data_IF_236912224183
#
_entry.id   IF_236912224183
#
_cell.length_a   1.000
_cell.length_b   1.000
_cell.length_c   1.000
_cell.angle_alpha   90.00
_cell.angle_beta   90.00
_cell.angle_gamma   90.00
#
_symmetry.space_group_name_H-M   'P 1'
#
loop_
_entity.id
_entity.type
_entity.pdbx_description
1 polymer ?
#
# COMPACT_ATOMS: atom_id res chain seq x y z
N UNK A 1 4.42 -24.03 -7.17
CA UNK A 1 5.49 -23.15 -8.10
C UNK A 1 6.24 -22.05 -7.74
N UNK A 2 7.50 -21.98 -7.96
CA UNK A 2 8.85 -21.36 -7.06
C UNK A 2 8.54 -19.52 -8.10
N UNK A 3 8.83 -18.77 -6.56
CA UNK A 3 8.41 -17.85 -7.20
C UNK A 3 9.45 -16.82 -8.24
N UNK A 4 10.13 -17.34 -8.67
CA UNK A 4 11.10 -16.63 -9.55
C UNK A 4 10.28 -17.28 -11.19
N UNK A 5 9.75 -18.04 -11.09
CA UNK A 5 8.78 -18.61 -12.42
C UNK A 5 7.39 -17.71 -12.34
N UNK A 6 6.91 -17.81 -11.15
CA UNK A 6 5.93 -16.44 -11.09
C UNK A 6 5.63 -15.26 -11.80
N UNK A 7 6.85 -14.94 -11.04
CA UNK A 7 7.45 -12.96 -11.54
C UNK A 7 8.67 -12.81 -12.00
N UNK A 8 8.55 -13.52 -12.79
CA UNK A 8 10.37 -13.49 -13.85
C UNK A 8 10.81 -12.31 -14.16
N UNK A 9 9.88 -10.96 -13.93
CA UNK A 9 10.29 -9.67 -14.17
C UNK A 9 10.68 -9.15 -12.66
N UNK A 10 10.78 -9.74 -11.58
CA UNK A 10 11.10 -9.24 -10.06
C UNK A 10 12.63 -8.45 -10.14
N UNK A 11 13.86 -9.25 -10.67
CA UNK A 11 14.52 -8.32 -10.72
C UNK A 11 15.03 -7.24 -12.20
N UNK A 12 13.61 -7.10 -12.93
CA UNK A 12 13.87 -6.31 -14.03
C UNK A 12 13.65 -5.01 -13.65
N UNK A 13 12.60 -4.76 -12.84
CA UNK A 13 12.26 -3.46 -12.19
C UNK A 13 13.55 -2.72 -11.67
N UNK A 14 13.32 -1.74 -12.47
CA UNK A 14 14.56 -0.53 -11.53
C UNK A 14 13.32 0.46 -10.49
N UNK A 15 13.42 0.24 -9.15
CA UNK A 15 13.40 0.62 -8.27
C UNK A 15 13.94 1.68 -7.64
N UNK A 16 13.46 3.15 -7.34
CA UNK A 16 14.61 4.06 -6.77
C UNK A 16 14.84 3.51 -5.27
N UNK A 17 16.14 3.27 -4.95
CA UNK A 17 16.46 3.39 -4.17
C UNK A 17 17.10 4.54 -3.15
N UNK A 18 16.82 4.45 -1.98
CA UNK A 18 16.89 5.58 -0.92
C UNK A 18 18.13 5.93 -0.06
N UNK A 19 19.31 6.64 -0.30
CA UNK A 19 19.86 6.67 0.40
C UNK A 19 19.20 6.85 2.04
N UNK A 20 19.86 6.02 2.96
CA UNK A 20 19.41 6.23 4.32
C UNK A 20 19.24 7.96 4.84
N UNK A 21 20.18 8.61 4.43
CA UNK A 21 19.85 10.65 4.92
C UNK A 21 19.09 11.06 4.26
N UNK A 22 18.35 10.37 3.37
CA UNK A 22 17.76 10.85 1.90
C UNK A 22 16.29 11.97 3.14
N UNK A 23 15.77 13.00 3.49
CA UNK A 23 14.97 13.63 3.23
C UNK A 23 13.71 13.33 3.51
N UNK A 24 12.70 13.35 4.84
CA UNK A 24 11.77 12.48 4.08
C UNK A 24 10.49 12.95 3.05
N UNK A 25 10.61 14.50 2.77
CA UNK A 25 9.93 15.08 1.93
C UNK A 25 10.48 15.04 1.07
N UNK A 26 11.95 13.95 0.54
CA UNK A 26 12.36 13.63 -0.85
C UNK A 26 12.02 12.38 -0.92
N UNK A 27 11.93 11.27 0.27
CA UNK A 27 10.98 9.98 -0.15
C UNK A 27 9.94 9.88 -0.23
N UNK A 28 9.13 10.31 0.82
CA UNK A 28 7.67 11.08 0.22
C UNK A 28 7.25 11.35 -0.85
N UNK A 29 7.76 12.59 -1.98
CA UNK A 29 8.06 12.60 -3.65
C UNK A 29 7.90 11.75 -3.93
N UNK A 30 8.86 11.07 -4.12
CA UNK A 30 9.26 9.49 -4.51
C UNK A 30 8.21 8.45 -4.30
N UNK A 31 7.51 8.16 -3.32
CA UNK A 31 6.74 7.69 -3.70
C UNK A 31 5.37 7.86 -3.91
N UNK A 32 5.07 9.41 -3.41
CA UNK A 32 4.27 10.17 -4.73
C UNK A 32 4.18 9.85 -6.16
N UNK A 33 5.62 10.08 -6.77
CA UNK A 33 6.02 9.91 -8.03
C UNK A 33 5.93 8.99 -8.85
N UNK A 34 6.48 8.15 -8.15
CA UNK A 34 6.31 6.77 -8.46
C UNK A 34 5.12 5.70 -8.72
N UNK A 35 3.97 6.28 -7.78
CA UNK A 35 3.36 5.64 -7.32
C UNK A 35 3.12 4.05 -6.75
N UNK A 36 3.91 4.26 -6.06
CA UNK A 36 4.38 2.79 -4.98
C UNK A 36 3.98 3.03 -3.36
N UNK A 37 3.89 1.90 -2.85
CA UNK A 37 3.60 1.56 -1.76
C UNK A 37 4.58 2.28 -0.77
N UNK A 38 5.82 1.45 -1.23
CA UNK A 38 7.07 1.09 0.00
C UNK A 38 8.35 1.58 -1.34
N UNK A 39 9.39 2.57 -0.87
CA UNK A 39 10.99 2.13 -1.24
C UNK A 39 11.93 1.72 -0.70
N UNK A 40 12.66 0.71 -0.97
CA UNK A 40 14.07 0.64 -0.34
C UNK A 40 15.31 1.53 -0.27
N UNK A 41 15.65 1.26 1.55
CA UNK A 41 16.67 2.32 1.57
C UNK A 41 17.69 1.47 1.35
N UNK A 42 19.13 1.84 0.83
CA UNK A 42 19.98 1.75 0.26
C UNK A 42 20.97 0.78 0.77
N UNK A 43 21.63 -0.27 0.48
CA UNK A 43 22.32 -1.37 1.44
C UNK A 43 23.53 -1.31 1.14
N UNK A 44 24.56 -0.94 2.39
CA UNK A 44 25.61 -1.07 1.88
C UNK A 44 25.65 -2.86 1.90
N UNK A 45 26.92 -3.34 1.55
CA UNK A 45 26.91 -4.20 1.31
C UNK A 45 27.71 -5.17 2.36
N UNK A 46 27.44 -6.18 2.83
CA UNK A 46 27.00 -6.51 4.61
C UNK A 46 26.20 -6.24 5.32
N UNK A 47 25.45 -5.67 5.18
CA UNK A 47 24.01 -5.18 6.05
C UNK A 47 23.05 -6.40 6.53
N UNK A 48 22.94 -6.92 7.28
CA UNK A 48 22.03 -8.24 8.06
C UNK A 48 20.80 -7.45 7.72
N UNK A 49 20.00 -6.11 7.59
CA UNK A 49 18.84 -5.78 7.67
C UNK A 49 18.68 -5.16 6.84
N UNK A 50 17.35 -5.41 5.85
CA UNK A 50 16.89 -4.69 4.84
C UNK A 50 16.04 -3.87 4.96
N UNK A 51 15.93 -2.18 4.93
CA UNK A 51 15.04 -1.43 4.94
C UNK A 51 14.39 -0.80 4.17
N UNK A 52 13.07 -0.29 4.23
CA UNK A 52 11.87 -0.17 3.04
C UNK A 52 11.48 1.32 3.79
N UNK A 53 11.18 2.74 3.39
CA UNK A 53 10.44 3.51 3.63
C UNK A 53 8.62 2.88 3.15
N UNK A 54 7.71 3.38 4.09
CA UNK A 54 6.47 3.16 3.42
C UNK A 54 5.24 4.63 3.88
N UNK A 55 4.66 4.75 2.64
CA UNK A 55 3.84 6.04 2.78
C UNK A 55 3.05 5.65 3.95
N UNK A 56 2.29 4.36 4.83
CA UNK A 56 1.90 3.92 6.03
C UNK A 56 2.96 3.88 7.19
N UNK A 57 4.02 3.54 7.06
CA UNK A 57 5.07 3.85 8.58
C UNK A 57 4.79 5.81 8.60
N UNK A 58 5.42 6.43 7.32
CA UNK A 58 5.38 7.99 7.52
C UNK A 58 4.73 8.54 7.81
N UNK A 59 3.23 7.89 7.23
CA UNK A 59 1.80 9.02 8.15
C UNK A 59 1.73 8.51 9.02
N UNK A 60 1.50 7.02 9.68
CA UNK A 60 1.44 6.91 11.07
C UNK A 60 2.61 7.63 11.78
N UNK A 61 3.88 7.58 11.78
CA UNK A 61 4.59 8.65 12.31
C UNK A 61 4.71 10.03 12.60
N UNK A 62 3.72 10.27 11.45
CA UNK A 62 3.31 11.97 11.79
C UNK A 62 2.25 12.26 12.56
N UNK A 63 1.77 10.95 12.21
CA UNK A 63 0.19 11.38 13.96
C UNK A 63 0.83 11.18 15.07
N UNK A 64 1.87 10.73 15.26
CA UNK A 64 2.76 11.34 16.64
C UNK A 64 3.31 12.37 17.17
N UNK A 65 3.57 13.05 15.87
CA UNK A 65 4.42 14.05 16.65
C UNK A 65 3.16 15.19 16.60
N UNK A 66 4.29 16.58 17.23
CA UNK A 66 3.24 17.91 17.30
C UNK A 66 3.09 18.18 16.41
N UNK A 67 2.02 19.16 15.89
CA UNK A 67 1.84 20.11 14.75
C UNK A 67 2.92 20.57 14.20
N UNK A 68 3.29 21.41 16.07
CA UNK A 68 4.66 22.59 15.69
C UNK A 68 5.97 21.74 15.08
N UNK A 69 5.52 20.47 14.87
CA UNK A 69 7.39 19.66 14.69
C UNK A 69 6.98 19.09 13.20
N UNK A 70 6.13 19.30 13.15
CA UNK A 70 6.23 18.98 11.32
C UNK A 70 7.23 19.13 10.11
N UNK A 71 7.58 20.72 10.37
CA UNK A 71 8.63 20.74 9.84
C UNK A 71 10.25 20.31 9.58
N UNK A 72 10.51 19.87 10.98
CA UNK A 72 11.50 18.97 11.58
C UNK A 72 11.43 17.75 10.77
N UNK A 73 10.04 17.12 11.15
CA UNK A 73 9.78 15.73 10.53
C UNK A 73 10.08 15.44 9.01
N UNK A 74 9.62 16.41 7.96
CA UNK A 74 9.93 16.69 6.59
C UNK A 74 11.64 16.82 6.47
N UNK A 75 12.70 17.64 7.27
CA UNK A 75 13.75 17.81 7.24
C UNK A 75 14.40 16.46 7.53
N UNK A 76 13.85 15.62 8.60
CA UNK A 76 14.59 14.03 9.46
C UNK A 76 15.17 13.03 8.25
N UNK A 77 16.04 12.39 8.43
CA UNK A 77 16.64 11.15 7.63
C UNK A 77 15.44 10.09 6.98
N UNK A 78 14.96 9.72 6.22
CA UNK A 78 13.96 8.45 5.86
C UNK A 78 14.23 7.39 6.78
N UNK A 79 15.34 7.04 7.21
CA UNK A 79 15.63 5.75 8.16
C UNK A 79 15.01 5.96 8.90
N UNK A 80 14.59 7.57 9.85
CA UNK A 80 14.04 7.36 10.85
C UNK A 80 12.83 6.81 10.90
N UNK A 81 11.71 6.46 9.99
CA UNK A 81 10.54 5.89 9.91
C UNK A 81 10.83 4.52 9.17
N UNK A 82 11.80 4.05 8.42
CA UNK A 82 11.97 2.77 8.06
C UNK A 82 11.73 1.98 8.88
N UNK A 83 10.79 0.78 8.15
CA UNK A 83 10.58 -0.34 8.52
C UNK A 83 11.25 -1.47 8.23
N UNK A 84 11.81 -2.62 9.20
CA UNK A 84 12.54 -3.86 8.01
C UNK A 84 11.65 -4.72 7.30
N UNK A 85 12.58 -5.23 6.20
CA UNK A 85 11.48 -5.98 5.34
C UNK A 85 12.34 -7.39 5.46
N UNK A 86 11.13 -7.97 5.79
CA UNK A 86 11.21 -9.11 5.52
C UNK A 86 11.51 -9.46 4.33
N UNK A 87 13.08 -10.80 4.32
CA UNK A 87 13.35 -11.08 3.09
C UNK A 87 13.28 -12.45 3.08
N UNK A 88 13.10 -12.97 1.41
CA UNK A 88 12.60 -14.31 0.80
C UNK A 88 13.69 -14.76 -0.46
N UNK A 89 14.09 -16.06 -0.66
CA UNK A 89 14.63 -16.54 -1.68
C UNK A 89 13.83 -16.57 -2.59
N UNK A 90 14.31 -16.41 -3.76
CA UNK A 90 13.53 -16.20 -5.15
C UNK A 90 12.97 -17.87 -5.32
N UNK A 91 13.47 -18.91 -5.07
CA UNK A 91 13.66 -20.14 -5.17
C UNK A 91 12.59 -20.90 -4.39
N UNK A 92 12.31 -20.13 -3.61
CA UNK A 92 11.09 -20.32 -2.54
C UNK A 92 9.94 -20.89 -3.33
N UNK A 93 8.89 -21.28 -2.87
CA UNK A 93 7.19 -21.47 -3.36
C UNK A 93 6.41 -19.85 -3.18
N UNK A 94 5.77 -19.99 -4.41
CA UNK A 94 5.05 -18.65 -4.07
C UNK A 94 4.28 -18.43 -3.12
N UNK A 95 3.50 -20.04 -2.64
CA UNK A 95 2.77 -19.71 -0.75
C UNK A 95 3.83 -19.27 0.11
N UNK A 96 4.95 -19.40 0.24
CA UNK A 96 5.67 -18.74 0.93
C UNK A 96 5.98 -17.23 0.99
N UNK A 97 6.03 -16.81 0.30
CA UNK A 97 5.48 -15.39 -0.16
C UNK A 97 4.48 -14.77 0.56
N UNK A 98 3.21 -15.26 0.17
CA UNK A 98 1.76 -15.41 0.20
C UNK A 98 1.62 -15.45 2.08
N UNK A 99 2.67 -16.10 2.82
CA UNK A 99 2.07 -16.44 4.06
C UNK A 99 3.41 -15.56 4.49
N UNK A 100 4.49 -15.07 4.21
CA UNK A 100 4.99 -13.56 4.46
C UNK A 100 4.20 -12.31 5.08
N UNK A 101 3.82 -12.18 3.73
CA UNK A 101 2.79 -10.94 3.82
C UNK A 101 1.48 -10.95 5.05
N UNK A 102 0.77 -12.40 4.81
CA UNK A 102 0.06 -12.87 5.73
C UNK A 102 1.01 -12.44 7.28
N UNK A 103 1.98 -12.82 7.87
CA UNK A 103 2.52 -12.66 8.63
C UNK A 103 2.88 -11.68 8.95
N UNK A 104 3.76 -10.85 8.39
CA UNK A 104 3.83 -9.59 8.67
C UNK A 104 3.60 -8.05 8.31
N UNK A 105 2.33 -9.18 7.71
CA UNK A 105 0.88 -7.83 7.94
C UNK A 105 1.33 -6.53 6.71
N UNK A 106 2.56 -6.59 5.99
CA UNK A 106 3.12 -5.91 5.10
C UNK A 106 2.90 -6.71 3.46
N UNK A 107 2.34 -5.57 2.57
CA UNK A 107 2.04 -6.03 1.33
C UNK A 107 3.39 -6.26 0.32
N UNK A 108 4.40 -6.29 1.03
CA UNK A 108 5.65 -5.84 0.31
C UNK A 108 6.83 -6.82 0.86
N UNK A 109 7.80 -7.39 -0.27
CA UNK A 109 8.48 -8.07 0.63
C UNK A 109 9.89 -7.36 -0.37
N UNK A 110 11.48 -8.57 0.20
CA UNK A 110 12.46 -8.36 -0.52
C UNK A 110 12.47 -9.33 -0.99
N UNK A 111 13.10 -9.63 -2.22
CA UNK A 111 13.40 -11.06 -3.00
C UNK A 111 14.62 -11.23 -3.65
N UNK A 112 15.48 -12.73 -3.08
CA UNK A 112 17.09 -12.25 -2.96
C UNK A 112 17.06 -13.97 -4.24
N UNK A 113 18.47 -13.41 -4.67
CA UNK A 113 18.85 -14.84 -5.39
C UNK A 113 19.96 -14.00 -5.33
N UNK A 114 21.44 -14.94 -5.27
CA UNK A 114 22.73 -15.42 -5.94
C UNK A 114 23.62 -13.93 -6.09
N UNK A 115 23.06 -12.84 -5.07
CA UNK A 115 23.87 -11.68 -5.47
C UNK A 115 22.73 -10.35 -6.23
N UNK A 116 21.50 -10.70 -6.76
CA UNK A 116 20.45 -9.67 -7.42
C UNK A 116 19.16 -10.23 -6.32
N UNK A 117 18.91 -8.54 -6.20
CA UNK A 117 17.87 -8.24 -5.57
C UNK A 117 16.61 -7.84 -6.10
N UNK A 118 15.28 -8.05 -5.84
CA UNK A 118 14.11 -7.51 -6.43
C UNK A 118 12.87 -7.21 -5.32
N UNK A 119 12.00 -6.62 -5.43
CA UNK A 119 10.88 -6.41 -4.88
C UNK A 119 9.61 -6.56 -5.41
N UNK A 120 8.72 -7.65 -4.43
CA UNK A 120 7.76 -8.21 -4.29
C UNK A 120 6.60 -7.24 -4.05
N UNK A 121 5.33 -7.31 -4.22
CA UNK A 121 4.07 -6.49 -3.66
C UNK A 121 2.79 -7.09 -3.74
N UNK A 122 1.89 -6.22 -3.53
CA UNK A 122 0.73 -7.51 -3.49
C UNK A 122 -0.12 -7.00 -4.86
N UNK A 123 0.35 -6.10 -5.89
CA UNK A 123 -0.18 -6.19 -6.91
C UNK A 123 0.38 -6.81 -7.90
N UNK A 124 1.50 -7.53 -7.39
CA UNK A 124 1.89 -8.56 -8.71
C UNK A 124 1.95 -10.00 -8.04
N UNK A 125 1.38 -10.40 -7.05
CA UNK A 125 0.01 -11.18 -6.83
C UNK A 125 -1.44 -11.28 -7.29
N UNK A 126 -1.91 -9.84 -6.97
CA UNK A 126 -3.29 -9.86 -8.21
C UNK A 126 -2.80 -9.90 -9.16
N UNK A 127 -1.97 -9.79 -10.16
CA UNK A 127 -1.79 -9.55 -11.49
C UNK A 127 -1.81 -11.30 -11.90
N UNK A 128 -1.13 -11.90 -10.70
CA UNK A 128 -1.15 -13.52 -11.00
C UNK A 128 -2.41 -14.35 -10.82
N UNK A 129 -3.42 -13.08 -9.86
CA UNK A 129 -4.80 -14.14 -9.67
C UNK A 129 -5.21 -13.88 -10.89
N UNK A 130 -5.07 -12.40 -11.94
CA UNK A 130 -6.09 -12.22 -12.77
C UNK A 130 -5.91 -12.74 -14.21
N UNK A 131 -4.83 -13.36 -14.14
CA UNK A 131 -3.64 -14.53 -15.03
C UNK A 131 -4.06 -15.86 -14.47
N UNK A 132 -4.84 -16.02 -13.86
CA UNK A 132 -5.35 -17.64 -13.25
C UNK A 132 -4.16 -18.66 -12.69
N UNK A 133 -2.88 -17.97 -12.45
CA UNK A 133 -1.88 -18.89 -11.94
C UNK A 133 -2.67 -18.83 -10.54
N UNK A 134 -2.97 -17.83 -9.70
CA UNK A 134 -3.29 -17.85 -8.62
C UNK A 134 -5.00 -17.92 -8.76
N UNK A 135 -5.78 -18.78 -7.74
CA UNK A 135 -7.00 -19.01 -7.75
C UNK A 135 -7.90 -19.53 -6.42
N UNK A 136 -9.15 -19.39 -6.31
CA UNK A 136 -9.96 -19.60 -5.73
C UNK A 136 -11.02 -19.88 -6.09
N UNK A 137 -12.21 -20.77 -5.55
CA UNK A 137 -13.19 -20.86 -5.87
C UNK A 137 -14.03 -19.75 -4.70
N UNK A 138 -14.21 -18.83 -5.26
CA UNK A 138 -14.94 -17.89 -4.05
C UNK A 138 -15.53 -16.67 -4.82
N UNK A 139 -16.38 -16.07 -4.27
CA UNK A 139 -17.10 -15.17 -5.11
C UNK A 139 -16.75 -13.73 -4.56
N UNK A 140 -16.87 -12.59 -5.11
CA UNK A 140 -16.72 -11.30 -4.90
C UNK A 140 -17.19 -11.20 -3.29
N UNK A 141 -18.24 -11.47 -2.67
CA UNK A 141 -19.28 -11.35 -1.47
C UNK A 141 -18.53 -11.99 -0.72
N UNK A 142 -18.23 -13.16 -0.77
CA UNK A 142 -17.16 -14.31 0.21
C UNK A 142 -15.69 -13.49 0.75
N UNK A 143 -15.43 -12.71 -0.06
CA UNK A 143 -14.48 -11.68 0.66
C UNK A 143 -14.38 -10.24 0.72
N UNK A 144 -15.72 -9.69 0.41
CA UNK A 144 -15.26 -8.37 0.76
C UNK A 144 -15.75 -7.95 2.85
N UNK A 145 -14.84 -7.15 2.55
CA UNK A 145 -14.90 -6.19 3.86
C UNK A 145 -15.79 -5.29 4.30
N UNK A 146 -16.32 -5.08 5.30
CA UNK A 146 -16.88 -3.66 5.58
C UNK A 146 -16.61 -2.53 5.30
N UNK A 147 -17.19 -1.51 4.66
CA UNK A 147 -17.51 -0.11 4.41
C UNK A 147 -17.15 0.58 5.39
N UNK A 148 -16.33 1.07 5.99
CA UNK A 148 -15.64 2.70 6.81
C UNK A 148 -16.09 3.98 5.44
N UNK A 149 -17.14 4.65 6.55
CA UNK A 149 -17.26 6.32 5.79
C UNK A 149 -16.82 7.16 7.09
N UNK A 150 -16.59 8.71 6.59
CA UNK A 150 -16.19 9.68 7.38
C UNK A 150 -16.74 10.76 6.47
N UNK A 151 -17.69 11.77 7.25
CA UNK A 151 -18.23 12.93 6.62
C UNK A 151 -17.21 13.73 6.18
N UNK A 152 -17.31 14.52 4.32
CA UNK A 152 -16.22 14.69 3.89
C UNK A 152 -15.79 15.96 4.36
N UNK A 153 -16.42 16.72 5.31
CA UNK A 153 -15.68 17.86 6.40
C UNK A 153 -14.98 17.25 7.56
N UNK A 154 -14.40 15.95 7.60
CA UNK A 154 -13.19 15.67 8.20
C UNK A 154 -12.17 15.80 7.92
N UNK A 155 -11.07 16.45 9.12
CA UNK A 155 -9.77 16.69 8.76
C UNK A 155 -8.77 15.27 8.68
N UNK A 156 -7.67 15.58 7.98
CA UNK A 156 -6.61 14.16 7.01
C UNK A 156 -6.59 13.81 8.43
N UNK A 157 -6.17 14.46 9.82
CA UNK A 157 -5.50 13.90 10.94
C UNK A 157 -6.67 12.65 11.63
N UNK A 158 -7.68 13.45 11.51
CA UNK A 158 -8.70 12.49 12.63
C UNK A 158 -9.20 11.22 11.28
N UNK A 159 -8.98 11.61 10.08
CA UNK A 159 -9.67 9.93 9.45
C UNK A 159 -8.56 9.28 8.89
N UNK A 160 -7.42 9.64 9.12
CA UNK A 160 -5.76 8.77 9.46
C UNK A 160 -5.69 7.91 10.53
N UNK A 161 -5.91 8.59 11.56
CA UNK A 161 -6.11 7.94 13.41
C UNK A 161 -7.66 7.11 13.21
N UNK A 162 -8.63 7.50 11.89
CA UNK A 162 -9.58 6.01 12.17
C UNK A 162 -9.48 4.90 11.00
N UNK A 163 -8.35 5.37 10.28
CA UNK A 163 -7.82 4.44 9.09
C UNK A 163 -6.45 3.45 10.06
N UNK A 164 -5.86 4.10 10.67
CA UNK A 164 -4.68 3.04 11.48
C UNK A 164 -5.22 2.62 12.68
N UNK A 165 -6.21 3.09 13.18
CA UNK A 165 -7.55 2.58 14.36
C UNK A 165 -7.86 1.16 13.92
N UNK A 166 -8.55 1.34 13.00
CA UNK A 166 -9.11 0.20 12.04
C UNK A 166 -8.20 -1.08 11.33
N UNK A 167 -6.76 -0.83 10.80
CA UNK A 167 -6.19 -1.19 9.80
C UNK A 167 -6.48 -1.42 8.43
N UNK A 168 -6.76 0.08 8.05
CA UNK A 168 -7.81 0.06 6.76
C UNK A 168 -7.00 1.27 5.71
N UNK A 169 -6.91 0.84 4.67
CA UNK A 169 -5.77 1.92 3.64
C UNK A 169 -7.04 2.89 2.65
N UNK A 170 -8.09 2.78 3.32
CA UNK A 170 -9.18 3.38 2.58
C UNK A 170 -10.06 3.85 3.29
N UNK A 171 -11.15 4.74 3.14
CA UNK A 171 -12.33 5.27 3.66
C UNK A 171 -13.08 6.21 2.88
N UNK A 172 -14.55 5.70 3.26
CA UNK A 172 -15.16 6.08 1.83
C UNK A 172 -15.90 7.74 2.44
N UNK A 173 -16.55 8.66 1.85
CA UNK A 173 -17.35 9.45 2.06
C UNK A 173 -18.70 9.22 2.46
N UNK A 174 -18.85 9.36 3.31
CA UNK A 174 -20.71 9.16 3.79
C UNK A 174 -21.64 10.04 2.65
N UNK A 175 -22.57 9.43 2.67
CA UNK A 175 -23.80 9.75 1.50
C UNK A 175 -22.97 10.18 0.45
N UNK A 176 -21.73 9.99 -0.50
CA UNK A 176 -21.12 9.86 -1.24
C UNK A 176 -20.25 8.31 -2.13
N UNK A 177 -20.81 7.96 -3.12
CA UNK A 177 -19.76 6.60 -3.87
C UNK A 177 -18.42 6.77 -3.85
N UNK A 178 -17.82 7.36 -3.55
CA UNK A 178 -16.41 8.34 -3.64
C UNK A 178 -15.68 7.48 -2.18
N UNK A 179 -14.22 7.35 -2.48
CA UNK A 179 -13.26 7.04 -0.95
C UNK A 179 -12.01 7.90 -1.30
N UNK A 180 -11.00 7.93 -0.28
CA UNK A 180 -9.40 8.27 -0.68
C UNK A 180 -9.05 7.35 0.40
N UNK A 181 -7.72 6.89 -0.16
CA UNK A 181 -6.87 6.29 0.31
C UNK A 181 -5.45 6.93 0.93
N UNK A 182 -4.53 6.22 1.61
CA UNK A 182 -3.30 7.01 2.42
C UNK A 182 -2.26 7.40 1.65
N UNK A 183 -2.56 6.65 -0.10
CA UNK A 183 -1.79 7.16 -1.29
C UNK A 183 -2.47 8.43 -1.35
N UNK A 184 -4.01 8.57 -1.71
CA UNK A 184 -4.53 9.80 -2.22
C UNK A 184 -3.75 10.77 -1.25
N UNK A 185 -3.90 10.41 0.49
CA UNK A 185 -3.13 11.95 1.16
C UNK A 185 -2.01 11.98 1.37
N UNK A 186 -0.96 10.90 0.93
CA UNK A 186 -0.26 11.76 0.61
C UNK A 186 0.52 12.66 -0.35
N UNK A 187 -0.37 11.91 -1.69
CA UNK A 187 -0.39 12.55 -2.76
C UNK A 187 -0.81 14.11 -3.02
N UNK A 188 -1.69 14.43 -1.60
CA UNK A 188 -2.31 15.67 -1.76
C UNK A 188 -1.48 16.22 -1.14
N UNK A 189 -0.90 15.85 0.42
CA UNK A 189 -0.19 16.33 1.36
C UNK A 189 1.34 17.24 0.57
N UNK A 190 1.93 15.97 -0.17
CA UNK A 190 2.91 16.31 -1.01
C UNK A 190 3.26 16.88 -2.05
N UNK A 191 1.67 17.54 -2.69
CA UNK A 191 1.24 18.06 -3.88
C UNK A 191 2.45 19.73 -3.84
N UNK A 192 3.19 19.98 -4.90
CA UNK A 192 3.95 21.56 -4.99
C UNK A 192 3.12 22.58 -3.84
N UNK A 193 1.74 22.49 -3.87
CA UNK A 193 0.70 23.90 -3.95
C UNK A 193 0.61 23.60 -2.12
N UNK A 194 0.66 22.60 -1.74
CA UNK A 194 0.39 21.83 -0.39
C UNK A 194 2.25 22.29 0.49
N UNK A 195 3.03 22.11 -0.05
CA UNK A 195 4.31 22.02 0.22
C UNK A 195 4.71 23.06 0.51
N UNK A 196 4.48 24.31 -0.29
CA UNK A 196 4.63 25.47 -0.74
C UNK A 196 3.63 26.01 0.82
N UNK A 197 2.77 26.12 1.05
CA UNK A 197 1.75 25.89 2.52
C UNK A 197 2.40 25.49 3.84
N UNK A 198 2.92 24.39 3.81
CA UNK A 198 3.52 23.47 4.70
C UNK A 198 5.31 24.62 5.54
N UNK A 199 5.62 24.96 4.01
CA UNK A 199 6.93 25.11 4.15
C UNK A 199 6.68 27.19 5.17
N UNK A 200 5.38 27.53 4.92
CA UNK A 200 5.76 28.53 5.57
C UNK A 200 4.43 28.08 7.19
N UNK A 201 3.72 27.27 6.79
CA UNK A 201 2.71 26.83 8.04
C UNK A 201 2.51 25.64 8.55
N UNK A 202 3.69 24.37 8.64
CA UNK A 202 4.11 23.10 8.85
C UNK A 202 2.93 22.82 9.84
N UNK A 203 2.36 23.38 10.62
CA UNK A 203 1.40 23.08 11.80
C UNK A 203 0.43 22.37 11.07
N UNK A 204 -0.24 23.11 9.92
CA UNK A 204 -1.53 22.91 9.03
C UNK A 204 -1.12 21.77 7.96
N UNK A 205 -0.03 21.06 8.22
CA UNK A 205 -0.46 19.83 7.35
C UNK A 205 -1.55 18.73 7.17
N UNK A 206 -1.58 18.89 7.91
CA UNK A 206 -2.93 17.84 8.44
C UNK A 206 -4.32 18.12 8.74
N UNK A 207 -4.65 19.73 8.64
CA UNK A 207 -5.65 20.27 8.35
C UNK A 207 -6.72 20.10 7.46
N UNK A 208 -6.42 20.02 6.25
CA UNK A 208 -7.29 20.02 4.90
C UNK A 208 -8.47 19.39 5.60
N UNK A 209 -9.63 19.17 4.83
CA UNK A 209 -10.46 18.49 5.14
C UNK A 209 -10.23 16.95 3.71
N UNK A 210 -11.08 15.97 3.66
CA UNK A 210 -11.18 14.71 3.01
C UNK A 210 -11.73 15.33 1.81
N UNK A 211 -12.87 16.24 1.63
CA UNK A 211 -13.69 16.47 0.60
C UNK A 211 -12.60 17.41 -0.02
N UNK A 212 -11.48 18.09 0.01
CA UNK A 212 -10.27 19.04 -0.51
C UNK A 212 -9.29 18.17 -1.18
N UNK A 213 -9.27 16.75 -1.18
CA UNK A 213 -8.79 15.78 -1.64
C UNK A 213 -9.27 15.29 -3.14
N UNK A 214 -8.74 14.86 -3.85
CA UNK A 214 -9.14 13.97 -5.20
C UNK A 214 -9.38 12.58 -4.44
N UNK A 215 -10.80 12.98 -4.75
CA UNK A 215 -11.78 11.09 -4.18
C UNK A 215 -11.99 10.45 -5.66
N UNK A 216 -11.82 9.31 -5.51
CA UNK A 216 -11.94 8.28 -6.32
C UNK A 216 -13.42 7.53 -6.32
N UNK A 217 -13.59 7.31 -7.65
CA UNK A 217 -15.49 6.61 -7.61
C UNK A 217 -14.66 5.14 -7.42
N UNK A 218 -15.38 4.39 -6.28
CA UNK A 218 -14.67 3.12 -6.59
C UNK A 218 -15.62 2.08 -8.09
N UNK A 219 -14.82 1.45 -8.02
CA UNK A 219 -15.49 0.16 -9.47
C UNK A 219 -16.52 -0.61 -9.17
N UNK A 220 -17.57 -0.75 -9.53
CA UNK A 220 -18.92 -1.97 -8.87
C UNK A 220 -18.67 -3.18 -9.71
N UNK A 221 -18.63 -4.43 -8.90
CA UNK A 221 -18.54 -5.33 -9.25
C UNK A 221 -20.12 -6.57 -8.74
N UNK A 222 -20.37 -7.20 -9.52
CA UNK A 222 -21.75 -8.08 -9.10
C UNK A 222 -20.79 -9.05 -7.88
N UNK A 223 -21.89 -9.35 -7.00
CA UNK A 223 -22.25 -9.99 -5.83
C UNK A 223 -20.98 -11.45 -5.83
N UNK A 224 -22.01 -12.21 -7.00
CA UNK A 224 -21.39 -13.13 -7.68
C UNK A 224 -19.95 -13.39 -8.85
N UNK A 225 -19.34 -11.87 -8.79
CA UNK A 225 -18.54 -11.85 -9.79
C UNK A 225 -17.38 -12.85 -9.09
N UNK A 226 -16.79 -13.41 -10.18
CA UNK A 226 -15.15 -14.18 -9.54
C UNK A 226 -14.45 -13.71 -9.20
N UNK A 227 -13.62 -14.23 -8.01
CA UNK A 227 -12.15 -13.14 -7.76
C UNK A 227 -11.12 -12.86 -9.02
N UNK A 228 -11.45 -13.49 -9.78
CA UNK A 228 -10.47 -13.81 -10.96
C UNK A 228 -10.67 -12.31 -11.72
N UNK A 229 -12.40 -12.41 -11.77
CA UNK A 229 -12.45 -11.06 -12.34
C UNK A 229 -12.46 -9.55 -11.35
N UNK A 230 -12.99 -9.71 -10.63
CA UNK A 230 -12.19 -8.31 -9.63
C UNK A 230 -10.90 -8.17 -9.42
N UNK A 231 -9.85 -9.43 -9.42
CA UNK A 231 -8.21 -9.06 -9.69
C UNK A 231 -8.27 -8.78 -11.08
N UNK A 232 -8.94 -8.95 -12.37
CA UNK A 232 -8.40 -8.27 -13.57
C UNK A 232 -9.11 -6.82 -13.48
N UNK A 233 -9.79 -6.34 -12.89
CA UNK A 233 -10.27 -5.41 -12.75
C UNK A 233 -9.38 -4.39 -11.71
N UNK A 234 -9.05 -5.29 -10.98
CA UNK A 234 -7.51 -4.46 -9.99
C UNK A 234 -6.48 -3.87 -10.75
N UNK A 235 -5.86 -5.05 -11.85
CA UNK A 235 -4.58 -4.28 -12.23
C UNK A 235 -4.57 -3.77 -13.00
N UNK A 236 -5.70 -3.12 -13.59
CA UNK A 236 -5.98 -2.24 -14.58
C UNK A 236 -6.30 -0.47 -13.35
N UNK A 237 -6.19 -0.67 -12.51
CA UNK A 237 -6.22 0.74 -11.55
C UNK A 237 -5.63 0.40 -10.24
N UNK A 238 -4.86 2.01 -10.29
CA UNK A 238 -3.79 1.98 -9.46
C UNK A 238 -4.27 2.37 -8.01
N UNK A 239 -5.93 2.46 -7.88
CA UNK A 239 -6.40 2.62 -6.14
C UNK A 239 -7.14 1.42 -5.66
N UNK A 240 -6.43 0.45 -6.58
CA UNK A 240 -6.95 -1.46 -6.14
C UNK A 240 -8.04 -1.48 -5.32
N UNK A 241 -9.43 -1.14 -5.60
CA UNK A 241 -10.50 -1.45 -4.65
C UNK A 241 -11.66 -1.96 -5.73
N UNK A 242 -12.56 -2.60 -5.30
CA UNK A 242 -13.34 -2.85 -5.43
C UNK A 242 -15.11 -3.01 -4.44
N UNK A 243 -16.17 -2.54 -5.06
CA UNK A 243 -17.67 -2.69 -4.39
C UNK A 243 -18.11 -3.17 -4.62
N UNK A 244 -18.67 -3.85 -3.78
CA UNK A 244 -20.31 -4.89 -4.37
C UNK A 244 -21.36 -4.78 -3.29
N UNK A 245 -22.23 -5.30 -2.82
CA UNK A 245 -23.36 -4.70 -2.26
C UNK A 245 -22.95 -5.41 -0.87
N UNK A 246 -22.08 -6.39 -0.60
CA UNK A 246 -21.67 -6.81 0.69
C UNK A 246 -20.57 -6.16 1.12
N UNK A 247 -19.89 -5.40 0.34
CA UNK A 247 -18.68 -4.55 1.00
C UNK A 247 -17.62 -4.01 -0.01
N UNK A 248 -16.77 -3.71 0.47
CA UNK A 248 -15.47 -3.56 -0.22
C UNK A 248 -14.08 -4.66 -0.69
N UNK A 249 -14.09 -4.74 -1.73
CA UNK A 249 -12.88 -5.90 -1.75
C UNK A 249 -11.41 -5.48 -2.33
N UNK A 250 -10.75 -5.40 -1.81
CA UNK A 250 -9.12 -5.18 -1.90
C UNK A 250 -8.33 -6.07 -2.81
N UNK A 251 -7.25 -6.20 -2.98
CA UNK A 251 -5.88 -6.38 -2.82
C UNK A 251 -5.68 -7.67 -1.92
N UNK A 252 -5.77 -7.43 -0.59
CA UNK A 252 -5.51 -8.11 0.47
C UNK A 252 -7.00 -8.89 0.55
N UNK A 253 -8.02 -8.50 0.40
CA UNK A 253 -9.30 -9.89 0.61
C UNK A 253 -8.87 -10.46 -0.43
N UNK A 254 -8.52 -10.61 -1.45
CA UNK A 254 -8.28 -11.38 -2.73
C UNK A 254 -7.49 -12.10 -2.77
N UNK A 255 -6.33 -12.17 -1.76
CA UNK A 255 -5.23 -12.85 -1.89
C UNK A 255 -5.24 -13.36 -0.09
N UNK A 256 -5.20 -12.84 0.69
CA UNK A 256 -5.58 -13.07 2.15
C UNK A 256 -6.87 -14.24 2.86
N UNK A 257 -7.82 -13.87 2.19
CA UNK A 257 -8.79 -14.49 2.82
C UNK A 257 -9.51 -16.04 2.65
N UNK A 258 -8.90 -16.19 0.80
CA UNK A 258 -8.76 -17.41 0.23
C UNK A 258 -7.60 -18.26 1.33
N UNK A 259 -6.80 -17.77 1.03
CA UNK A 259 -5.13 -18.42 1.93
C UNK A 259 -5.78 -18.43 3.38
N UNK A 260 -6.24 -17.67 4.25
CA UNK A 260 -6.80 -17.75 6.00
C UNK A 260 -7.88 -19.00 5.96
N UNK A 261 -8.46 -19.55 4.72
CA UNK A 261 -9.73 -20.11 4.59
C UNK A 261 -9.22 -21.54 4.08
N UNK A 262 -7.69 -21.72 3.87
CA UNK A 262 -7.15 -22.94 2.82
C UNK A 262 -7.77 -23.36 1.56
N UNK A 263 -8.23 -22.34 0.86
CA UNK A 263 -9.13 -22.48 -0.36
C UNK A 263 -8.48 -21.37 -1.66
N UNK A 264 -7.39 -21.15 -1.32
CA UNK A 264 -6.05 -20.50 -2.17
C UNK A 264 -5.82 -21.65 -2.80
N UNK A 265 -5.77 -21.77 -4.25
CA UNK A 265 -4.69 -22.43 -4.94
C UNK A 265 -3.77 -22.00 -5.66
N UNK A 266 -2.56 -22.93 -6.51
CA UNK A 266 -1.45 -22.07 -7.00
C UNK A 266 -1.27 -23.23 -7.99
N UNK A 267 -1.17 -22.52 -9.55
CA UNK A 267 -1.23 -23.82 -10.67
C UNK A 267 0.33 -24.00 -10.97
#
# INVERSE_FOLDING_TARGET
>A
MKISKAIPSIFKRVYPVLEPSTQMVVALSLLRFHEIDALPIGFRTGESKKLAISGYSCLSRLLEIKPKDYGRFLEMPCEVTAVELSTIDVGKELEALLRLFEKTKFGFSWVESNGSAGFASLRDLVDLYANGIVGAKLSAKDVASPVYSLPKNTKIGPALKHMFKRRIRRTFITGEEKFVTDRGIISYIFSASRLNVAAKKPHTLLDAKLGDLNLIKPIQVGDDASLKDAAGAMSDSVENCRICKAGVITPWDILMKPLEQGKLAIK
#
